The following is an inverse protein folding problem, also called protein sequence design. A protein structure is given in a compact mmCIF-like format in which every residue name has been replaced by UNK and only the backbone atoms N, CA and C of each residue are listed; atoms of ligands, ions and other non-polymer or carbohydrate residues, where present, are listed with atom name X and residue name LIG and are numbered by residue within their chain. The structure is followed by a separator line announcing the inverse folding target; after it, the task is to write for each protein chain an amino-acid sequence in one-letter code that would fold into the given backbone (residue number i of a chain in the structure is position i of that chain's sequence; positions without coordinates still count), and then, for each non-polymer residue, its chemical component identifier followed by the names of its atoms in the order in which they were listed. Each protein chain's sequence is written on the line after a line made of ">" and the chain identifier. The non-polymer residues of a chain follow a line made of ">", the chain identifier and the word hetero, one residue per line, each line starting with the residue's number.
data_IF_929054958490
#
_entry.id   IF_929054958490
#
_cell.length_a   1.000
_cell.length_b   1.000
_cell.length_c   1.000
_cell.angle_alpha   90.00
_cell.angle_beta   90.00
_cell.angle_gamma   90.00
#
_symmetry.space_group_name_H-M   'P 1'
#
loop_
_entity.id
_entity.type
_entity.pdbx_description
1 polymer ?
#
# COMPACT_ATOMS: atom_id res chain seq x y z
N UNK A 1 -25.58 7.03 -23.28
CA UNK A 1 -25.34 8.50 -22.95
C UNK A 1 -25.66 9.39 -24.27
N UNK A 2 -25.54 10.74 -23.72
CA UNK A 2 -25.96 11.37 -24.98
C UNK A 2 -24.34 12.85 -24.79
N UNK A 3 -24.33 12.94 -25.70
CA UNK A 3 -22.66 13.96 -25.87
C UNK A 3 -22.75 14.98 -26.18
N UNK A 4 -22.46 16.08 -26.69
CA UNK A 4 -23.07 17.50 -27.12
C UNK A 4 -23.11 17.85 -28.14
N UNK A 5 -22.77 16.74 -28.92
CA UNK A 5 -23.21 16.71 -30.93
C UNK A 5 -24.90 15.69 -30.78
N UNK A 6 -25.22 15.49 -29.82
CA UNK A 6 -26.53 14.57 -29.71
C UNK A 6 -27.47 15.82 -29.64
N UNK A 7 -27.51 17.12 -28.88
CA UNK A 7 -28.14 18.26 -28.18
C UNK A 7 -28.54 19.45 -29.08
N UNK A 8 -29.16 18.49 -29.70
CA UNK A 8 -29.68 19.27 -31.21
C UNK A 8 -30.75 20.37 -31.01
N UNK A 9 -31.16 20.11 -29.53
CA UNK A 9 -32.39 21.43 -29.48
C UNK A 9 -31.71 22.33 -28.18
N UNK A 10 -31.86 23.39 -28.54
CA UNK A 10 -31.36 24.60 -27.98
C UNK A 10 -31.39 24.32 -26.56
N UNK A 11 -32.34 24.09 -25.83
CA UNK A 11 -32.57 23.81 -24.43
C UNK A 11 -32.36 22.15 -24.01
N UNK A 12 -31.42 21.46 -24.54
CA UNK A 12 -30.23 20.38 -24.03
C UNK A 12 -29.70 21.10 -23.54
N UNK A 13 -28.97 22.02 -24.92
CA UNK A 13 -27.34 22.79 -25.01
C UNK A 13 -27.50 23.85 -23.52
N UNK A 14 -28.85 24.49 -23.32
CA UNK A 14 -28.65 25.31 -22.18
C UNK A 14 -28.78 24.64 -21.18
N UNK A 15 -29.34 23.86 -20.84
CA UNK A 15 -29.80 22.60 -19.32
C UNK A 15 -28.33 21.90 -19.58
N UNK A 16 -27.41 21.69 -20.40
CA UNK A 16 -26.24 20.75 -19.76
C UNK A 16 -25.15 22.10 -19.45
N UNK A 17 -25.25 23.14 -19.97
CA UNK A 17 -23.97 24.52 -19.95
C UNK A 17 -24.66 24.79 -18.40
N UNK A 18 -25.78 24.60 -18.08
CA UNK A 18 -26.37 24.97 -16.38
C UNK A 18 -26.08 23.68 -15.75
N UNK A 19 -26.19 22.71 -15.96
CA UNK A 19 -25.47 21.74 -15.41
C UNK A 19 -24.36 21.53 -14.61
N UNK A 20 -23.17 21.62 -16.02
CA UNK A 20 -21.90 21.59 -15.52
C UNK A 20 -21.61 22.91 -14.71
N UNK A 21 -22.05 24.47 -14.71
CA UNK A 21 -21.98 25.41 -14.07
C UNK A 21 -22.00 24.94 -12.90
N UNK A 22 -23.26 24.75 -12.47
CA UNK A 22 -23.58 24.10 -11.06
C UNK A 22 -22.48 22.78 -10.39
N UNK A 23 -22.18 21.86 -11.27
CA UNK A 23 -20.88 21.34 -10.55
C UNK A 23 -19.49 21.52 -10.77
N UNK A 24 -19.74 22.49 -11.49
CA UNK A 24 -17.86 23.73 -11.19
C UNK A 24 -18.56 23.98 -9.79
N UNK A 25 -19.06 25.14 -9.73
CA UNK A 25 -19.54 25.85 -8.24
C UNK A 25 -19.87 24.84 -7.42
N UNK A 26 -20.48 23.54 -7.54
CA UNK A 26 -20.58 22.77 -6.21
C UNK A 26 -19.10 21.56 -5.76
N UNK A 27 -18.46 21.25 -7.01
CA UNK A 27 -17.10 20.88 -6.70
C UNK A 27 -15.95 21.61 -6.98
N UNK A 28 -15.10 21.83 -6.02
CA UNK A 28 -13.89 22.77 -6.05
C UNK A 28 -12.54 21.57 -6.07
N UNK A 29 -11.88 22.17 -6.68
CA UNK A 29 -10.49 21.26 -6.19
C UNK A 29 -9.72 22.42 -5.65
N UNK A 30 -9.12 21.65 -4.69
CA UNK A 30 -8.03 22.42 -3.31
C UNK A 30 -6.84 22.16 -3.88
N UNK A 31 -5.67 22.59 -4.51
CA UNK A 31 -4.29 22.26 -3.84
C UNK A 31 -4.25 22.08 -2.21
N UNK A 32 -3.18 20.85 -2.14
CA UNK A 32 -2.99 19.65 -1.02
C UNK A 32 -1.63 20.44 -0.56
N UNK A 33 -0.67 20.14 -1.53
CA UNK A 33 0.91 20.43 -1.36
C UNK A 33 0.93 19.99 -2.97
N UNK A 34 1.84 20.98 -3.39
CA UNK A 34 2.41 21.12 -4.44
C UNK A 34 2.73 19.83 -4.75
N UNK A 35 2.52 19.33 -6.06
CA UNK A 35 3.44 17.81 -6.89
C UNK A 35 2.26 17.07 -6.74
N UNK A 36 1.21 17.36 -5.73
CA UNK A 36 0.63 16.24 -5.67
C UNK A 36 -0.82 15.80 -6.47
N UNK A 37 -1.41 15.34 -7.03
CA UNK A 37 -2.88 15.27 -7.46
C UNK A 37 -4.08 16.27 -6.36
N UNK A 38 -4.62 17.31 -7.00
CA UNK A 38 -5.80 17.98 -6.63
C UNK A 38 -6.84 17.10 -5.43
N UNK A 39 -7.84 17.39 -4.87
CA UNK A 39 -8.55 16.93 -3.90
C UNK A 39 -9.74 17.68 -4.10
N UNK A 40 -11.31 16.92 -3.93
CA UNK A 40 -12.62 17.92 -3.61
C UNK A 40 -12.47 18.38 -2.44
N UNK A 41 -12.53 19.89 -2.71
CA UNK A 41 -12.63 21.00 -1.42
C UNK A 41 -14.00 20.39 -0.32
N UNK A 42 -13.77 20.30 0.85
CA UNK A 42 -14.53 20.52 1.98
C UNK A 42 -14.94 21.85 2.68
N UNK A 43 -15.19 22.71 2.34
CA UNK A 43 -15.37 23.77 2.77
C UNK A 43 -15.69 23.90 4.14
N UNK A 44 -17.20 23.61 4.49
CA UNK A 44 -17.02 22.94 5.87
C UNK A 44 -16.46 22.31 6.85
N UNK A 45 -15.36 21.78 6.56
CA UNK A 45 -14.99 20.49 7.31
C UNK A 45 -13.56 21.61 7.58
N UNK A 46 -13.36 21.78 9.23
CA UNK A 46 -12.05 22.16 9.82
C UNK A 46 -11.60 21.29 10.56
N UNK A 47 -10.18 20.42 10.38
CA UNK A 47 -9.74 19.61 10.82
C UNK A 47 -9.81 20.25 12.49
N UNK A 48 -9.84 19.39 13.36
CA UNK A 48 -9.31 19.86 14.96
C UNK A 48 -8.24 19.89 15.75
N UNK A 49 -7.69 20.82 15.73
CA UNK A 49 -6.33 21.32 16.22
C UNK A 49 -5.55 19.86 17.14
N UNK A 50 -4.83 19.12 16.93
CA UNK A 50 -4.04 18.19 17.92
C UNK A 50 -3.98 18.58 19.32
N UNK A 51 -4.54 18.07 20.00
CA UNK A 51 -4.28 18.24 21.80
C UNK A 51 -3.10 17.83 22.42
N UNK A 52 -2.41 17.35 21.75
CA UNK A 52 -0.81 16.33 21.64
C UNK A 52 0.09 17.45 21.35
N UNK A 53 1.06 18.40 21.93
CA UNK A 53 1.66 19.25 21.18
C UNK A 53 3.25 18.23 21.41
N UNK A 54 3.74 18.09 20.36
CA UNK A 54 4.89 17.57 20.41
C UNK A 54 5.76 18.37 19.92
N UNK A 55 6.99 19.13 20.56
CA UNK A 55 7.71 20.36 20.08
C UNK A 55 8.33 20.14 18.83
N UNK A 56 9.17 19.09 19.12
CA UNK A 56 9.79 18.79 18.09
C UNK A 56 9.26 17.80 16.88
N UNK A 57 7.80 17.97 16.63
CA UNK A 57 7.31 17.22 14.86
C UNK A 57 6.62 18.93 14.71
N UNK A 58 7.27 18.77 13.19
CA UNK A 58 6.75 19.94 12.08
C UNK A 58 5.26 19.72 12.90
N UNK A 59 4.20 21.54 12.40
CA UNK A 59 3.36 21.23 12.69
C UNK A 59 2.30 20.47 11.38
N UNK A 60 1.98 18.97 11.77
CA UNK A 60 1.06 18.27 11.16
C UNK A 60 -0.33 19.08 11.44
N UNK A 61 -1.85 19.35 10.52
CA UNK A 61 -2.83 19.43 10.73
C UNK A 61 -3.77 18.08 10.84
N UNK A 62 -3.02 16.83 10.80
CA UNK A 62 -2.80 15.39 10.83
C UNK A 62 -2.36 14.99 9.44
N UNK A 63 -1.55 15.47 8.77
CA UNK A 63 -1.30 15.30 7.60
C UNK A 63 0.26 14.99 6.94
N UNK A 64 0.80 13.83 6.22
CA UNK A 64 2.17 13.92 6.07
C UNK A 64 2.04 14.42 4.15
N UNK A 65 2.69 15.20 3.99
CA UNK A 65 3.14 16.51 2.52
C UNK A 65 3.93 14.79 1.86
N UNK A 66 3.39 14.92 0.58
CA UNK A 66 3.65 13.83 0.32
C UNK A 66 2.64 12.50 -0.48
N UNK A 67 1.15 12.08 0.49
CA UNK A 67 0.45 11.36 0.77
C UNK A 67 -0.85 12.15 0.13
N UNK A 68 -1.65 11.34 -0.75
CA UNK A 68 -3.24 11.84 -0.98
C UNK A 68 -3.63 11.97 0.47
N UNK A 69 -4.76 12.86 0.77
CA UNK A 69 -5.53 13.16 2.14
C UNK A 69 -6.56 11.85 1.91
N UNK A 70 -6.59 11.17 3.09
CA UNK A 70 -7.44 10.47 3.46
C UNK A 70 -8.69 11.29 4.20
N UNK A 71 -9.56 11.21 3.47
CA UNK A 71 -10.62 12.86 4.24
C UNK A 71 -11.09 11.58 5.50
N UNK A 72 -10.94 12.96 6.41
CA UNK A 72 -11.67 12.39 7.68
C UNK A 72 -12.81 11.90 7.45
N UNK A 73 -13.11 10.58 8.21
CA UNK A 73 -14.37 9.86 8.21
C UNK A 73 -15.72 10.66 8.58
N UNK A 74 -15.27 11.67 9.75
CA UNK A 74 -16.24 12.54 10.33
C UNK A 74 -16.59 14.22 9.18
N UNK A 75 -15.29 14.34 8.65
CA UNK A 75 -15.72 15.07 7.59
C UNK A 75 -16.58 14.98 6.16
N UNK A 76 -16.97 13.52 5.82
CA UNK A 76 -17.72 12.42 5.32
C UNK A 76 -19.01 13.42 5.29
N UNK A 77 -19.86 13.98 6.81
CA UNK A 77 -21.40 14.33 7.05
C UNK A 77 -21.19 15.82 6.54
N UNK A 78 -20.08 16.26 5.79
CA UNK A 78 -19.98 17.34 5.19
C UNK A 78 -20.29 17.49 3.73
N UNK A 79 -19.74 16.33 3.05
CA UNK A 79 -20.17 16.40 1.52
C UNK A 79 -21.48 16.24 1.24
N UNK A 80 -21.62 16.30 -0.32
CA UNK A 80 -22.81 16.21 -0.63
C UNK A 80 -23.70 14.96 -0.63
N UNK A 81 -24.98 14.85 -0.51
CA UNK A 81 -25.77 13.82 -0.33
C UNK A 81 -25.56 12.26 -1.55
N UNK A 82 -25.26 12.92 -2.66
CA UNK A 82 -24.72 12.88 -3.51
C UNK A 82 -23.65 11.90 -3.84
N UNK A 83 -22.17 12.37 -3.07
CA UNK A 83 -21.01 11.74 -2.43
C UNK A 83 -20.63 11.33 -1.15
N UNK A 84 -22.19 11.08 -0.29
CA UNK A 84 -22.19 10.47 0.94
C UNK A 84 -22.41 8.54 0.32
N UNK A 85 -22.10 8.06 1.56
CA UNK A 85 -22.56 6.77 1.68
C UNK A 85 -23.86 6.65 1.66
N UNK A 86 -24.27 6.09 1.15
CA UNK A 86 -25.73 5.50 1.80
C UNK A 86 -25.78 5.50 3.46
N UNK A 87 -26.97 6.15 4.31
CA UNK A 87 -27.05 5.36 5.70
C UNK A 87 -27.02 4.15 5.83
N UNK A 88 -27.75 2.80 5.13
CA UNK A 88 -27.18 1.45 4.85
C UNK A 88 -25.80 1.17 4.87
N UNK A 89 -25.17 1.55 4.01
CA UNK A 89 -23.89 1.26 4.07
C UNK A 89 -22.80 1.88 5.05
N UNK A 90 -23.03 3.28 5.53
CA UNK A 90 -22.44 4.22 6.82
C UNK A 90 -22.50 2.57 7.90
N UNK A 91 -23.94 2.51 8.18
CA UNK A 91 -24.02 1.99 8.95
C UNK A 91 -23.68 0.32 9.50
N UNK A 92 -23.94 -0.17 8.34
CA UNK A 92 -22.61 -1.68 7.79
C UNK A 92 -21.23 -1.16 8.30
N UNK A 93 -20.78 -0.47 8.17
CA UNK A 93 -19.10 -0.33 8.31
C UNK A 93 -18.98 -0.57 10.00
N UNK A 94 -19.93 0.40 10.75
CA UNK A 94 -19.85 0.83 12.08
C UNK A 94 -20.41 -0.97 13.08
N UNK A 95 -21.07 -1.30 12.30
CA UNK A 95 -21.87 -2.85 12.63
C UNK A 95 -20.26 -3.65 12.34
N UNK A 96 -19.68 -3.73 11.49
CA UNK A 96 -18.55 -4.64 11.09
C UNK A 96 -17.24 -4.39 12.12
N UNK A 97 -17.24 -3.14 12.17
CA UNK A 97 -15.30 -2.46 12.94
C UNK A 97 -15.86 -2.27 14.36
N UNK A 98 -17.09 -2.19 15.15
CA UNK A 98 -17.23 -2.04 16.28
C UNK A 98 -17.21 -3.42 17.41
N UNK A 99 -17.32 -4.80 17.03
CA UNK A 99 -17.59 -6.47 17.52
C UNK A 99 -15.70 -6.15 18.00
N UNK A 100 -15.18 -6.04 16.73
CA UNK A 100 -13.78 -6.60 16.12
C UNK A 100 -12.88 -5.60 17.03
N UNK A 101 -13.06 -4.53 17.36
CA UNK A 101 -12.79 -3.22 17.97
C UNK A 101 -12.41 -3.80 19.30
N UNK A 102 -14.18 -3.87 19.79
CA UNK A 102 -13.98 -4.30 21.32
C UNK A 102 -13.16 -5.87 21.85
N UNK A 103 -13.51 -6.66 20.84
CA UNK A 103 -12.82 -7.73 21.02
C UNK A 103 -11.27 -8.02 21.25
N UNK A 104 -10.57 -7.11 20.12
CA UNK A 104 -9.53 -6.62 20.38
C UNK A 104 -8.63 -6.47 21.53
N UNK A 105 -9.59 -4.67 22.19
CA UNK A 105 -9.34 -4.52 23.26
C UNK A 105 -9.48 -5.46 24.63
N UNK A 106 -10.65 -6.15 24.43
CA UNK A 106 -11.08 -7.34 25.38
C UNK A 106 -9.61 -7.92 25.59
N UNK A 107 -8.97 -8.59 24.29
CA UNK A 107 -8.52 -9.41 24.78
C UNK A 107 -6.93 -8.85 24.77
N UNK A 108 -6.80 -7.96 25.10
CA UNK A 108 -5.63 -6.54 25.53
C UNK A 108 -4.67 -6.69 24.32
N UNK A 109 -4.82 -6.66 23.11
CA UNK A 109 -4.09 -6.53 21.76
C UNK A 109 -3.82 -5.20 21.47
N UNK A 110 -4.83 -4.24 21.80
CA UNK A 110 -4.64 -2.66 21.70
C UNK A 110 -3.73 -1.75 22.66
N UNK A 111 -3.63 -2.93 23.50
CA UNK A 111 -2.69 -2.21 24.85
C UNK A 111 -1.66 -3.33 25.02
N UNK A 112 -1.08 -3.81 24.12
CA UNK A 112 0.26 -4.91 24.13
C UNK A 112 0.95 -3.90 23.41
N UNK A 113 2.20 -3.39 24.39
CA UNK A 113 3.63 -2.82 24.01
C UNK A 113 4.81 -3.85 23.84
N UNK A 114 4.36 -5.44 24.30
CA UNK A 114 5.29 -5.84 24.54
C UNK A 114 5.27 -7.24 23.38
N UNK A 115 6.62 -7.42 22.78
CA UNK A 115 7.19 -8.37 21.94
C UNK A 115 6.15 -9.79 21.82
N UNK A 116 5.86 -10.51 20.66
CA UNK A 116 5.34 -11.82 20.73
C UNK A 116 6.57 -13.00 21.30
N UNK A 117 6.12 -13.75 22.02
CA UNK A 117 7.15 -14.77 22.32
C UNK A 117 7.36 -15.53 21.47
N UNK A 118 6.68 -15.93 20.85
CA UNK A 118 7.08 -17.08 19.67
C UNK A 118 5.94 -16.37 18.57
N UNK A 119 6.94 -16.83 17.18
CA UNK A 119 5.87 -16.72 16.13
C UNK A 119 4.49 -17.00 16.20
N UNK A 120 4.62 -18.32 16.17
CA UNK A 120 3.12 -18.94 16.05
C UNK A 120 2.20 -18.37 17.46
N UNK A 121 2.50 -17.54 18.25
CA UNK A 121 1.75 -17.26 18.58
C UNK A 121 1.16 -15.65 18.19
N UNK A 122 1.58 -15.04 16.54
CA UNK A 122 0.87 -14.20 16.08
C UNK A 122 -0.47 -14.63 15.31
N UNK A 123 -0.63 -16.14 15.22
CA UNK A 123 -1.84 -16.72 15.05
C UNK A 123 -3.26 -16.27 15.79
N UNK A 124 -2.99 -15.78 17.22
CA UNK A 124 -3.85 -15.54 18.25
C UNK A 124 -4.64 -14.10 18.29
N UNK A 125 -4.58 -13.18 16.95
CA UNK A 125 -4.70 -11.75 16.70
C UNK A 125 -6.23 -12.60 16.05
N UNK A 126 -6.52 -13.17 15.05
CA UNK A 126 -7.53 -13.26 14.10
C UNK A 126 -8.47 -14.36 14.98
N UNK A 127 -8.76 -15.13 16.18
CA UNK A 127 -9.27 -15.95 16.33
C UNK A 127 -11.26 -15.90 15.60
N UNK A 128 -11.68 -14.97 15.17
CA UNK A 128 -12.99 -14.53 14.73
C UNK A 128 -13.10 -13.97 13.02
N UNK A 129 -11.97 -14.08 12.42
CA UNK A 129 -12.09 -13.38 11.09
C UNK A 129 -10.84 -14.71 10.35
N UNK A 130 -10.92 -16.45 10.51
CA UNK A 130 -10.41 -16.77 9.64
C UNK A 130 -10.73 -16.70 8.47
N UNK A 131 -10.22 -16.73 7.24
CA UNK A 131 -10.16 -17.37 5.91
C UNK A 131 -9.56 -18.24 5.09
N UNK A 132 -9.95 -18.96 4.62
CA UNK A 132 -9.60 -19.73 3.64
C UNK A 132 -8.04 -19.73 3.36
N UNK A 133 -7.98 -17.79 2.98
CA UNK A 133 -6.46 -16.98 2.77
C UNK A 133 -5.68 -17.22 3.71
N UNK A 134 -6.32 -16.51 4.93
CA UNK A 134 -5.67 -16.49 6.11
C UNK A 134 -4.85 -17.70 6.68
N UNK A 135 -5.74 -18.71 6.68
CA UNK A 135 -5.22 -20.08 7.06
C UNK A 135 -4.56 -20.54 6.14
N UNK A 136 -4.38 -20.43 5.17
CA UNK A 136 -3.44 -21.18 3.65
C UNK A 136 -2.21 -20.00 4.00
N UNK A 137 -2.37 -19.13 4.18
CA UNK A 137 -0.65 -17.75 4.35
C UNK A 137 -0.17 -18.25 5.50
N UNK A 138 -1.10 -18.74 6.74
CA UNK A 138 -0.47 -18.97 7.63
C UNK A 138 0.13 -20.16 8.00
N UNK A 139 0.01 -21.06 7.05
CA UNK A 139 0.66 -22.33 6.80
C UNK A 139 1.72 -22.33 5.75
N UNK A 140 1.85 -21.69 5.04
CA UNK A 140 2.84 -21.73 3.44
C UNK A 140 3.78 -20.53 3.70
N UNK A 141 3.77 -19.69 4.72
CA UNK A 141 4.18 -18.35 4.59
C UNK A 141 6.12 -18.41 4.53
N UNK A 142 6.38 -18.99 4.79
CA UNK A 142 7.14 -19.60 4.78
C UNK A 142 8.26 -20.76 3.85
N UNK A 143 7.11 -20.92 2.38
CA UNK A 143 7.69 -21.45 1.26
C UNK A 143 8.01 -20.38 0.42
N UNK A 144 9.25 -20.02 -0.61
CA UNK A 144 9.89 -19.37 -1.49
C UNK A 144 9.20 -19.25 -2.35
N UNK A 145 8.26 -20.70 -2.92
CA UNK A 145 6.95 -20.21 -4.19
C UNK A 145 5.92 -19.84 -3.85
N UNK A 146 5.49 -19.75 -2.42
CA UNK A 146 4.53 -19.00 -2.01
C UNK A 146 4.91 -17.02 -2.11
N UNK A 147 5.99 -16.55 -1.27
CA UNK A 147 6.06 -16.31 -1.44
C UNK A 147 6.28 -15.24 -2.87
N UNK A 148 7.22 -15.86 -3.99
CA UNK A 148 7.39 -15.29 -5.42
C UNK A 148 5.72 -15.48 -5.90
N UNK A 149 4.83 -16.40 -5.24
CA UNK A 149 3.50 -16.19 -5.63
C UNK A 149 3.09 -15.18 -5.58
N UNK A 150 2.90 -14.59 -4.26
CA UNK A 150 2.41 -12.84 -4.02
C UNK A 150 3.01 -11.85 -4.91
N UNK A 151 4.54 -12.03 -5.34
CA UNK A 151 4.04 -10.98 -6.26
C UNK A 151 3.72 -10.80 -7.43
N UNK A 152 2.61 -11.98 -8.40
CA UNK A 152 1.80 -11.81 -8.87
C UNK A 152 0.22 -12.05 -8.36
N UNK A 153 0.05 -13.01 -7.56
CA UNK A 153 -1.76 -12.71 -7.11
C UNK A 153 -1.69 -12.45 -5.18
N UNK A 154 -0.63 -12.06 -5.50
CA UNK A 154 -0.90 -11.87 -3.45
C UNK A 154 -1.57 -9.80 -3.63
N UNK A 155 -1.36 -8.80 -2.24
CA UNK A 155 -1.92 -8.05 -2.19
C UNK A 155 -1.28 -6.84 -3.34
N UNK A 156 -0.34 -6.68 -3.33
CA UNK A 156 0.77 -5.63 -4.32
C UNK A 156 1.36 -6.50 -5.41
N UNK A 157 1.02 -6.99 -6.68
CA UNK A 157 1.47 -7.54 -8.43
C UNK A 157 1.71 -6.27 -8.68
N UNK A 158 2.27 -5.16 -8.55
CA UNK A 158 2.31 -3.67 -9.39
C UNK A 158 3.99 -3.46 -9.39
N UNK A 159 4.53 -4.20 -8.64
CA UNK A 159 6.21 -3.74 -8.62
C UNK A 159 6.78 -4.50 -9.37
N UNK A 160 6.52 -5.64 -9.49
CA UNK A 160 7.44 -6.85 -10.23
C UNK A 160 7.40 -6.64 -11.78
N UNK A 161 8.70 -6.77 -11.99
CA UNK A 161 9.09 -6.39 -13.57
C UNK A 161 10.08 -7.56 -13.99
N UNK A 162 9.84 -7.72 -15.45
CA UNK A 162 11.31 -8.68 -16.35
C UNK A 162 12.59 -7.73 -15.98
N UNK A 163 13.28 -8.53 -15.69
CA UNK A 163 14.66 -7.84 -15.68
C UNK A 163 16.03 -8.26 -16.56
N UNK A 164 15.84 -7.17 -17.66
CA UNK A 164 16.91 -7.37 -18.74
C UNK A 164 18.16 -6.96 -18.76
N UNK A 165 18.49 -6.46 -17.47
CA UNK A 165 19.97 -6.27 -17.27
C UNK A 165 19.53 -6.24 -15.63
N UNK A 166 21.19 -6.59 -14.99
CA UNK A 166 20.88 -6.26 -13.35
C UNK A 166 21.01 -5.19 -13.08
N UNK A 167 21.21 -3.99 -12.23
CA UNK A 167 21.03 -2.70 -11.90
C UNK A 167 22.73 -3.07 -11.07
N UNK A 168 23.40 -1.80 -10.97
CA UNK A 168 24.70 -1.88 -11.03
C UNK A 168 25.18 -2.18 -9.57
N UNK A 169 23.81 -1.66 -8.56
CA UNK A 169 24.10 -1.69 -7.29
C UNK A 169 23.37 -3.13 -6.21
N UNK A 170 23.52 -3.71 -7.35
CA UNK A 170 22.53 -5.75 -7.10
C UNK A 170 23.79 -6.58 -7.66
N UNK A 171 25.08 -6.88 -7.30
CA UNK A 171 25.99 -7.49 -7.78
C UNK A 171 26.06 -8.94 -7.34
N UNK A 172 24.60 -9.43 -8.09
CA UNK A 172 24.23 -10.94 -7.59
C UNK A 172 25.23 -11.83 -8.68
N UNK A 173 26.09 -12.51 -9.15
CA UNK A 173 26.45 -12.87 -9.30
C UNK A 173 25.93 -14.67 -10.11
N UNK A 174 26.34 -14.96 -10.92
CA UNK A 174 26.05 -16.42 -11.60
C UNK A 174 26.36 -17.65 -10.32
N UNK A 175 27.31 -17.80 -9.54
CA UNK A 175 27.66 -18.87 -8.62
C UNK A 175 26.54 -18.60 -7.50
N UNK A 176 26.24 -17.54 -6.95
CA UNK A 176 25.16 -17.11 -6.36
C UNK A 176 23.87 -17.66 -6.16
N UNK A 177 23.63 -17.63 -7.82
CA UNK A 177 22.38 -18.21 -8.22
C UNK A 177 22.19 -19.45 -8.54
N UNK A 178 23.36 -19.82 -9.19
CA UNK A 178 23.17 -21.59 -9.79
C UNK A 178 22.54 -22.64 -9.44
N UNK A 179 22.94 -22.58 -7.79
CA UNK A 179 21.78 -23.83 -7.02
C UNK A 179 20.32 -23.85 -7.66
N UNK A 180 19.96 -22.58 -7.68
CA UNK A 180 18.37 -22.12 -7.98
C UNK A 180 17.94 -21.77 -9.21
N UNK A 181 18.58 -22.10 -10.43
CA UNK A 181 18.55 -22.01 -11.85
C UNK A 181 18.48 -23.65 -12.30
N UNK A 182 17.79 -23.92 -13.69
CA UNK A 182 17.93 -25.10 -13.99
C UNK A 182 19.86 -25.68 -14.73
N UNK A 183 19.35 -27.08 -14.79
CA UNK A 183 20.84 -27.60 -14.98
C UNK A 183 21.19 -26.99 -16.69
N UNK A 184 22.23 -26.81 -16.83
CA UNK A 184 22.76 -26.50 -18.20
C UNK A 184 22.29 -24.52 -18.99
N UNK A 185 21.89 -24.03 -17.72
CA UNK A 185 22.09 -22.35 -17.65
C UNK A 185 22.47 -21.68 -17.02
N UNK A 186 22.70 -20.64 -17.11
CA UNK A 186 23.48 -19.42 -16.16
C UNK A 186 22.38 -17.94 -15.95
N UNK A 187 22.80 -17.23 -15.04
CA UNK A 187 22.19 -15.83 -15.10
C UNK A 187 21.69 -14.88 -16.02
N UNK A 188 22.75 -15.06 -16.98
CA UNK A 188 23.02 -14.47 -18.41
C UNK A 188 22.56 -15.02 -19.37
N UNK A 189 22.16 -16.43 -19.66
CA UNK A 189 20.91 -17.25 -20.27
C UNK A 189 20.01 -16.88 -20.07
N UNK A 190 19.34 -16.91 -18.66
CA UNK A 190 17.97 -16.77 -18.56
C UNK A 190 17.45 -15.53 -17.86
N UNK A 191 18.27 -14.45 -17.87
CA UNK A 191 18.10 -12.65 -18.52
C UNK A 191 17.58 -12.82 -20.14
N UNK A 192 18.76 -13.20 -21.06
CA UNK A 192 17.99 -12.77 -22.13
C UNK A 192 16.29 -13.77 -22.53
N UNK A 193 16.31 -15.05 -22.38
CA UNK A 193 15.25 -16.30 -21.97
C UNK A 193 13.92 -15.11 -21.51
N UNK A 194 14.10 -13.97 -21.06
CA UNK A 194 12.96 -13.22 -20.03
C UNK A 194 12.40 -13.89 -18.78
N UNK A 195 13.57 -14.81 -18.52
CA UNK A 195 12.72 -15.73 -16.82
C UNK A 195 13.16 -15.21 -15.53
N UNK A 196 14.32 -13.67 -15.89
CA UNK A 196 14.44 -13.22 -14.49
C UNK A 196 14.10 -12.08 -14.82
N UNK A 197 13.41 -11.46 -13.21
CA UNK A 197 12.34 -10.13 -12.53
C UNK A 197 13.01 -10.16 -11.44
N UNK A 198 12.33 -8.92 -11.07
CA UNK A 198 13.17 -7.85 -10.23
C UNK A 198 11.89 -6.88 -9.33
N UNK A 199 12.01 -6.84 -8.41
CA UNK A 199 11.21 -6.57 -7.53
C UNK A 199 12.37 -5.13 -6.64
N UNK A 200 12.12 -4.27 -7.28
CA UNK A 200 12.65 -2.88 -6.52
C UNK A 200 11.86 -1.72 -5.66
N UNK A 201 12.13 -2.16 -4.51
CA UNK A 201 11.46 -1.30 -3.23
C UNK A 201 12.43 0.31 -2.83
N UNK A 202 12.97 0.64 -4.42
CA UNK A 202 13.94 2.03 -4.40
C UNK A 202 12.97 3.13 -3.39
N UNK A 203 12.13 3.26 -4.11
CA UNK A 203 11.03 4.38 -3.67
C UNK A 203 10.80 4.22 -2.28
N UNK A 204 11.14 3.22 -1.31
CA UNK A 204 11.41 3.66 0.23
C UNK A 204 12.92 4.27 0.67
N UNK A 205 13.96 4.56 -0.33
CA UNK A 205 15.09 4.90 0.20
C UNK A 205 14.82 6.44 0.80
N UNK A 206 14.89 6.58 1.70
CA UNK A 206 15.26 7.43 2.29
C UNK A 206 13.96 8.41 3.20
N UNK A 207 13.16 7.77 3.37
CA UNK A 207 11.90 8.08 4.20
C UNK A 207 12.72 7.78 5.57
N UNK A 208 11.46 8.56 6.17
CA UNK A 208 12.07 8.69 7.65
C UNK A 208 11.11 7.69 8.40
N UNK A 209 12.17 7.20 9.79
CA UNK A 209 11.86 6.33 10.51
C UNK A 209 10.78 6.81 11.36
N UNK A 210 9.82 6.64 11.64
CA UNK A 210 9.04 6.79 13.45
C UNK A 210 9.40 6.25 14.30
N UNK A 211 9.29 7.05 15.61
CA UNK A 211 9.15 6.40 17.07
C UNK A 211 7.52 5.62 17.51
N UNK A 212 7.60 4.37 17.43
CA UNK A 212 6.86 4.06 18.12
C UNK A 212 6.79 3.43 19.80
N UNK A 213 6.21 4.03 21.05
CA UNK A 213 6.01 2.93 21.93
C UNK A 213 7.56 3.63 22.65
N UNK A 214 8.25 4.38 22.31
CA UNK A 214 9.70 4.82 22.69
C UNK A 214 10.31 3.72 22.06
N UNK A 215 10.48 3.56 21.13
CA UNK A 215 11.31 2.50 20.02
C UNK A 215 10.92 3.17 18.70
N UNK A 216 12.23 3.13 18.44
CA UNK A 216 13.10 3.75 16.60
C UNK A 216 12.37 2.11 16.06
N UNK A 217 11.67 2.83 14.71
CA UNK A 217 11.63 1.79 14.16
C UNK A 217 12.02 1.94 13.16
N UNK A 218 12.21 0.62 12.03
CA UNK A 218 13.31 0.63 10.58
C UNK A 218 12.36 0.11 9.71
N UNK A 219 12.97 0.13 8.72
CA UNK A 219 12.66 -0.08 7.31
C UNK A 219 13.53 -0.09 6.26
N UNK A 220 13.95 -0.72 5.08
CA UNK A 220 14.68 -0.88 3.80
C UNK A 220 14.33 -0.76 2.85
N UNK A 221 15.37 -0.14 2.19
CA UNK A 221 14.98 -0.59 0.49
C UNK A 221 15.30 -1.60 -0.31
N UNK A 222 14.53 -2.71 -0.52
CA UNK A 222 15.45 -3.99 -0.65
C UNK A 222 15.25 -4.05 -2.07
N UNK A 223 15.96 -5.17 -3.20
CA UNK A 223 16.06 -5.31 -4.25
C UNK A 223 16.04 -7.18 -3.96
N UNK A 224 14.52 -7.37 -4.57
CA UNK A 224 14.47 -9.09 -4.65
C UNK A 224 14.72 -9.45 -6.36
N UNK A 225 15.88 -10.23 -6.37
CA UNK A 225 15.94 -11.26 -8.19
C UNK A 225 14.30 -12.41 -7.74
N UNK A 226 13.94 -12.62 -8.58
CA UNK A 226 13.21 -13.55 -8.93
C UNK A 226 13.29 -14.64 -10.20
N UNK A 227 13.00 -15.49 -10.22
CA UNK A 227 13.61 -16.80 -11.41
C UNK A 227 12.05 -17.05 -11.71
N UNK A 228 11.02 -17.26 -12.84
CA UNK A 228 10.02 -18.21 -13.21
C UNK A 228 10.81 -19.12 -13.95
N UNK A 229 10.66 -20.20 -13.26
CA UNK A 229 10.98 -21.71 -13.42
C UNK A 229 9.95 -22.84 -13.86
N UNK A 230 10.42 -24.06 -13.74
CA UNK A 230 9.11 -25.34 -13.76
C UNK A 230 8.62 -25.18 -12.38
N UNK A 231 8.93 -24.83 -11.40
CA UNK A 231 8.76 -24.96 -10.30
C UNK A 231 7.63 -23.56 -9.78
N UNK A 232 7.43 -22.29 -11.08
CA UNK A 232 6.75 -20.89 -10.68
C UNK A 232 7.76 -19.75 -10.51
N UNK A 233 7.47 -19.00 -9.72
CA UNK A 233 7.90 -17.84 -9.61
C UNK A 233 8.82 -17.84 -8.25
N UNK A 234 10.32 -18.00 -7.89
CA UNK A 234 11.00 -18.12 -7.39
C UNK A 234 11.80 -17.04 -6.70
N UNK A 235 12.11 -16.65 -5.28
CA UNK A 235 13.27 -15.66 -5.39
C UNK A 235 14.60 -16.20 -5.28
N UNK A 236 15.42 -15.54 -5.79
CA UNK A 236 16.51 -16.38 -6.10
C UNK A 236 17.77 -15.37 -5.45
N UNK A 237 17.37 -14.09 -4.67
CA UNK A 237 18.44 -13.70 -4.62
C UNK A 237 18.06 -12.07 -3.31
N UNK A 238 18.31 -11.75 -1.92
CA UNK A 238 17.87 -10.73 -1.97
C UNK A 238 18.83 -9.64 -0.84
N UNK A 239 18.71 -8.54 -1.60
CA UNK A 239 19.75 -7.64 -0.85
C UNK A 239 18.55 -6.74 -0.44
N UNK A 240 19.59 -6.82 1.27
CA UNK A 240 18.32 -5.49 1.82
C UNK A 240 19.37 -4.55 2.34
N UNK A 241 19.11 -2.82 1.76
CA UNK A 241 19.76 -2.16 1.61
C UNK A 241 19.03 -1.12 3.17
N UNK A 242 19.86 -1.11 4.05
CA UNK A 242 19.78 -0.19 5.38
C UNK A 242 20.32 0.95 4.73
N UNK A 243 19.20 1.80 5.95
CA UNK A 243 19.75 3.40 5.49
C UNK A 243 21.78 3.38 6.71
N UNK A 244 22.32 3.77 6.04
CA UNK A 244 24.11 4.04 6.62
C UNK A 244 24.96 2.91 6.57
N UNK A 245 24.29 2.02 5.73
CA UNK A 245 25.65 0.68 5.98
C UNK A 245 25.49 0.24 4.68
N UNK A 246 26.70 -0.10 3.66
CA UNK A 246 26.35 -0.88 2.98
C UNK A 246 25.87 -2.08 2.28
N UNK A 247 25.07 -2.43 2.36
CA UNK A 247 24.26 -3.52 2.05
C UNK A 247 25.27 -5.47 1.92
N UNK A 248 25.16 -6.10 2.27
CA UNK A 248 25.12 -8.25 2.55
C UNK A 248 24.35 -8.06 1.16
N UNK A 249 24.70 -8.51 0.67
CA UNK A 249 23.61 -9.42 -0.62
C UNK A 249 23.56 -10.98 0.34
N UNK A 250 22.97 -11.62 0.89
CA UNK A 250 22.31 -12.40 1.28
C UNK A 250 21.58 -13.51 0.09
#
# INVERSE_FOLDING_TARGET
>A
GKTTADDTLPILLEHRQEEIRAKKDFYHWRVFVPGLPNYVDIPSYHPPARRCRNPNRPEWNGYIPGFPILINIKATRFLNSNLRFSFVKTASFFYRLGPMALAFKLRGLVDRKRSWKRLKDIKNIFPATKTVVSEYVAEHWMEDSFFGYQYLNGLNPGLIRRCTQLPDKFPVTDEMVAPFLGEGTCLQAELEKGNIYLADYRILEGIPTVELNGHKQHHCAPICLLYFGPDGMMPIAIQVLREGEGGAAV
#
